data_IF_917879367878
#
_entry.id   IF_917879367878
#
_cell.length_a   1.000
_cell.length_b   1.000
_cell.length_c   1.000
_cell.angle_alpha   90.00
_cell.angle_beta   90.00
_cell.angle_gamma   90.00
#
_symmetry.space_group_name_H-M   'P 1'
#
loop_
_entity.id
_entity.type
_entity.pdbx_description
1 polymer ?
#
# COMPACT_ATOMS: atom_id res chain seq x y z
N UNK A 1 48.41 65.50 6.21
CA UNK A 1 47.41 66.27 5.65
C UNK A 1 46.48 65.53 4.45
N UNK A 2 45.66 64.95 5.00
CA UNK A 2 43.81 65.77 5.38
C UNK A 2 43.42 65.98 4.17
N UNK A 3 42.17 65.55 3.70
CA UNK A 3 40.83 65.51 4.66
C UNK A 3 40.38 64.52 3.89
N UNK A 4 39.50 63.71 5.00
CA UNK A 4 38.05 63.94 5.58
C UNK A 4 37.27 62.81 4.82
N UNK A 5 36.41 62.05 4.81
CA UNK A 5 35.26 61.15 5.30
C UNK A 5 33.90 61.35 4.76
N UNK A 6 33.22 60.55 3.98
CA UNK A 6 32.01 60.32 4.82
C UNK A 6 31.39 59.20 4.41
N UNK A 7 30.42 58.39 5.00
CA UNK A 7 29.60 57.01 5.03
C UNK A 7 28.42 57.68 4.33
N UNK A 8 27.22 57.12 3.85
CA UNK A 8 26.29 56.37 4.14
C UNK A 8 25.15 56.36 2.07
N UNK A 9 24.46 55.23 2.44
CA UNK A 9 23.26 55.18 1.56
C UNK A 9 23.46 53.98 1.22
N UNK A 10 23.47 52.40 1.51
CA UNK A 10 21.12 52.54 1.93
C UNK A 10 20.80 51.63 0.39
N UNK A 11 20.18 50.71 0.37
CA UNK A 11 19.45 50.08 -0.58
C UNK A 11 19.51 50.08 -1.74
N UNK A 12 20.14 48.82 -2.50
CA UNK A 12 19.13 48.00 -3.24
C UNK A 12 19.34 46.35 -3.10
N UNK A 13 18.56 45.77 -3.02
CA UNK A 13 17.13 45.30 -3.60
C UNK A 13 17.02 44.28 -4.85
N UNK A 14 17.87 43.77 -4.83
CA UNK A 14 18.42 42.46 -5.96
C UNK A 14 17.94 41.19 -4.90
N UNK A 15 16.28 40.66 -5.28
CA UNK A 15 15.38 40.12 -5.53
C UNK A 15 16.30 38.66 -6.33
N UNK A 16 16.74 37.99 -4.88
CA UNK A 16 16.89 36.75 -5.03
C UNK A 16 15.16 36.06 -5.23
N UNK A 17 15.12 35.87 -6.21
CA UNK A 17 13.72 35.15 -7.02
C UNK A 17 13.74 33.79 -6.08
N UNK A 18 12.42 33.65 -5.35
CA UNK A 18 11.93 32.34 -5.31
C UNK A 18 12.56 31.19 -5.20
N UNK A 19 14.42 30.76 -4.37
CA UNK A 19 13.65 29.16 -4.87
C UNK A 19 12.92 28.36 -4.46
N UNK A 20 12.12 27.94 -5.24
CA UNK A 20 11.00 27.55 -5.99
C UNK A 20 11.16 26.11 -4.60
N UNK A 21 10.41 26.56 -3.48
CA UNK A 21 9.88 25.45 -3.13
C UNK A 21 9.80 23.45 -3.75
N UNK A 22 11.00 22.90 -3.44
CA UNK A 22 10.94 21.73 -3.67
C UNK A 22 9.28 21.17 -4.27
N UNK A 23 9.11 20.93 -5.44
CA UNK A 23 7.75 20.51 -5.70
C UNK A 23 8.02 19.26 -5.12
N UNK A 24 7.27 18.89 -4.38
CA UNK A 24 6.94 17.80 -3.34
C UNK A 24 6.57 16.65 -4.67
N UNK A 25 7.68 15.87 -5.58
CA UNK A 25 7.10 15.15 -6.58
C UNK A 25 7.44 13.48 -5.64
N UNK A 26 5.98 13.44 -5.73
CA UNK A 26 5.89 12.17 -5.03
C UNK A 26 7.03 11.34 -5.43
N UNK A 27 7.45 10.60 -4.18
CA UNK A 27 8.14 9.55 -4.16
C UNK A 27 7.22 8.02 -4.88
N UNK A 28 7.74 7.17 -6.21
CA UNK A 28 7.03 5.79 -6.54
C UNK A 28 7.50 5.55 -6.07
N UNK A 29 6.89 4.35 -6.05
CA UNK A 29 7.41 2.92 -5.61
C UNK A 29 8.53 2.29 -6.21
N UNK A 30 8.92 2.13 -7.20
CA UNK A 30 10.08 1.69 -7.96
C UNK A 30 10.84 2.80 -7.55
N UNK A 31 11.06 3.80 -7.76
CA UNK A 31 11.60 4.97 -6.90
C UNK A 31 12.68 4.66 -5.64
N UNK A 32 12.11 4.47 -4.64
CA UNK A 32 12.21 4.18 -3.42
C UNK A 32 12.81 2.61 -3.17
N UNK A 33 12.39 1.70 -4.26
CA UNK A 33 12.77 0.64 -4.14
C UNK A 33 14.92 0.45 -4.69
N UNK A 34 14.97 1.68 -5.49
CA UNK A 34 15.97 1.73 -6.29
C UNK A 34 17.22 2.29 -4.84
N UNK A 35 16.44 3.41 -4.41
CA UNK A 35 16.92 3.59 -2.87
C UNK A 35 17.17 2.86 -2.32
N UNK A 36 16.51 2.10 -1.60
CA UNK A 36 16.59 0.78 -1.06
C UNK A 36 17.75 -0.45 -1.25
N UNK A 37 18.41 -0.39 -2.32
CA UNK A 37 18.78 -1.42 -2.74
C UNK A 37 20.26 -0.39 -2.91
N UNK A 38 20.23 0.71 -3.10
CA UNK A 38 21.81 1.16 -2.96
C UNK A 38 21.80 1.22 -1.46
N UNK A 39 20.83 1.39 -0.72
CA UNK A 39 21.67 1.02 0.63
C UNK A 39 22.16 -0.41 1.29
N UNK A 40 20.88 -1.07 0.61
CA UNK A 40 21.50 -2.88 0.96
C UNK A 40 22.96 -3.14 0.24
N UNK A 41 23.39 -2.47 -0.77
CA UNK A 41 24.91 -2.70 -1.70
C UNK A 41 26.10 -1.64 -0.09
N UNK A 42 25.66 -0.93 0.53
CA UNK A 42 26.60 -0.75 1.72
C UNK A 42 26.73 1.13 1.09
N UNK A 43 25.82 1.29 0.31
CA UNK A 43 26.06 3.02 0.10
C UNK A 43 25.85 3.70 1.62
N UNK A 44 26.88 4.80 1.81
CA UNK A 44 26.54 5.32 2.81
C UNK A 44 25.39 6.35 3.18
N UNK A 45 24.28 6.23 4.28
CA UNK A 45 23.07 6.60 4.04
C UNK A 45 23.32 8.73 3.86
N UNK A 46 23.96 9.06 5.14
CA UNK A 46 24.65 10.60 4.60
C UNK A 46 24.81 11.12 2.97
N UNK A 47 25.58 10.05 2.28
CA UNK A 47 25.69 10.38 1.36
C UNK A 47 24.20 10.48 0.12
N UNK A 48 23.58 9.36 0.05
CA UNK A 48 22.63 9.41 -0.14
C UNK A 48 21.30 10.60 0.26
N UNK A 49 21.53 10.79 1.41
CA UNK A 49 20.68 12.08 1.72
C UNK A 49 21.01 13.17 0.97
N UNK A 50 22.03 13.41 1.39
CA UNK A 50 22.65 14.91 0.25
C UNK A 50 22.49 14.77 -0.74
N UNK A 51 22.21 13.61 -2.08
CA UNK A 51 21.82 13.41 -3.60
C UNK A 51 20.57 13.68 -3.50
N UNK A 52 20.03 12.83 -2.85
CA UNK A 52 18.67 12.98 -3.17
C UNK A 52 17.53 13.94 -2.44
N UNK A 53 18.48 14.75 -1.53
CA UNK A 53 17.53 15.60 -1.14
C UNK A 53 16.57 14.82 0.25
N UNK A 54 16.51 14.21 0.69
CA UNK A 54 15.63 13.24 2.00
C UNK A 54 16.42 13.67 2.91
N UNK A 55 15.66 13.42 3.77
CA UNK A 55 16.19 13.31 5.26
C UNK A 55 16.27 11.78 6.06
N UNK A 56 17.73 11.83 6.57
CA UNK A 56 17.39 10.24 7.17
C UNK A 56 17.22 9.87 7.38
N UNK A 57 15.99 10.08 8.53
CA UNK A 57 15.31 9.35 9.23
C UNK A 57 13.99 8.49 7.66
N UNK A 58 14.03 9.33 7.04
CA UNK A 58 12.50 8.67 6.05
C UNK A 58 14.15 7.75 5.00
N UNK A 59 14.84 7.86 4.96
CA UNK A 59 15.82 6.72 4.44
C UNK A 59 15.69 5.22 4.73
N UNK A 60 15.63 5.92 6.24
CA UNK A 60 16.10 4.72 7.11
C UNK A 60 14.57 3.58 7.28
N UNK A 61 13.24 4.62 7.61
CA UNK A 61 12.42 4.24 7.48
C UNK A 61 11.63 3.19 6.04
N UNK A 62 12.04 3.74 4.73
CA UNK A 62 11.89 2.90 3.77
C UNK A 62 13.03 1.57 4.02
N UNK A 63 14.32 2.01 4.39
CA UNK A 63 15.45 0.73 4.65
C UNK A 63 14.86 -0.56 5.50
N UNK A 64 13.95 0.11 6.90
CA UNK A 64 13.15 -1.36 7.71
C UNK A 64 11.66 -1.53 7.24
N UNK A 65 11.08 -1.31 6.38
CA UNK A 65 9.68 -1.15 5.70
C UNK A 65 10.34 -2.19 4.59
N UNK A 66 11.49 -1.96 3.91
CA UNK A 66 11.92 -2.87 2.89
C UNK A 66 12.30 -4.84 3.23
N UNK A 67 12.76 -4.41 4.95
CA UNK A 67 13.22 -5.35 5.15
C UNK A 67 12.30 -6.24 5.71
N UNK A 68 11.04 -5.34 6.24
CA UNK A 68 10.06 -6.33 6.80
C UNK A 68 9.56 -6.72 5.87
N UNK A 69 9.29 -6.00 4.58
CA UNK A 69 8.83 -7.16 3.51
C UNK A 69 9.41 -8.10 3.17
N UNK A 70 10.33 -8.02 3.48
CA UNK A 70 11.25 -9.17 2.40
C UNK A 70 11.23 -10.36 3.70
N UNK A 71 11.24 -10.17 5.21
CA UNK A 71 10.85 -11.04 6.10
C UNK A 71 9.66 -11.67 6.07
N UNK A 72 8.66 -10.75 5.33
CA UNK A 72 7.28 -11.35 5.39
C UNK A 72 6.82 -12.14 3.78
N UNK A 73 7.64 -11.99 3.10
CA UNK A 73 7.88 -12.62 1.67
C UNK A 73 8.74 -14.03 2.07
N UNK A 74 9.14 -13.81 2.92
CA UNK A 74 9.67 -15.27 3.03
C UNK A 74 9.37 -16.20 3.98
N UNK A 75 8.63 -15.11 5.17
CA UNK A 75 7.81 -16.34 6.11
C UNK A 75 6.27 -16.57 5.66
N UNK A 76 6.11 -15.78 4.20
CA UNK A 76 5.22 -16.50 3.24
C UNK A 76 5.90 -17.24 2.45
N UNK A 77 4.83 -18.99 2.85
CA UNK A 77 4.95 -19.86 2.10
C UNK A 77 3.58 -19.97 0.69
N UNK A 78 4.53 -19.91 -0.03
CA UNK A 78 4.05 -20.29 -1.54
C UNK A 78 2.45 -20.68 -1.31
N UNK A 79 1.50 -20.20 -1.72
CA UNK A 79 0.12 -19.73 -0.95
C UNK A 79 -0.47 -21.26 -0.80
N UNK A 80 -0.67 -21.43 0.87
CA UNK A 80 -1.12 -22.77 1.20
C UNK A 80 -1.78 -23.46 0.57
N UNK A 81 -1.79 -24.56 0.13
CA UNK A 81 -2.34 -25.32 -0.81
C UNK A 81 -3.76 -25.68 -0.06
N UNK A 82 -3.83 -25.17 1.40
CA UNK A 82 -4.89 -25.70 2.18
C UNK A 82 -6.05 -24.42 1.87
N UNK A 83 -5.36 -23.31 1.84
CA UNK A 83 -6.25 -21.95 1.49
C UNK A 83 -6.87 -22.45 0.27
N UNK A 84 -6.03 -22.24 -0.84
CA UNK A 84 -6.92 -23.14 -1.83
C UNK A 84 -8.25 -24.21 -1.78
N UNK A 85 -7.63 -25.23 -1.35
CA UNK A 85 -9.05 -26.29 -1.21
C UNK A 85 -10.10 -25.94 -0.27
N UNK A 86 -9.39 -24.92 1.09
CA UNK A 86 -10.45 -24.64 1.75
C UNK A 86 -11.49 -23.64 1.27
N UNK A 87 -10.99 -22.83 -0.19
CA UNK A 87 -11.76 -22.04 -0.86
C UNK A 87 -12.44 -22.79 -1.54
N UNK A 88 -11.88 -23.60 -2.25
CA UNK A 88 -13.02 -24.48 -3.26
C UNK A 88 -14.23 -25.61 -2.52
N UNK A 89 -13.60 -25.86 -1.08
CA UNK A 89 -14.68 -26.65 -0.08
C UNK A 89 -15.49 -25.63 -0.09
N UNK A 90 -15.31 -24.50 0.24
CA UNK A 90 -16.21 -22.96 0.93
C UNK A 90 -17.32 -22.76 0.18
N UNK A 91 -16.58 -22.98 -1.74
CA UNK A 91 -17.85 -22.88 -2.63
C UNK A 91 -18.68 -24.01 -2.91
N UNK A 92 -17.95 -24.76 -2.85
CA UNK A 92 -18.92 -26.80 -2.80
C UNK A 92 -20.17 -26.77 -1.68
N UNK A 93 -19.43 -25.84 -0.51
CA UNK A 93 -20.68 -26.26 0.77
C UNK A 93 -21.73 -25.02 0.36
N UNK A 94 -21.66 -23.95 -0.35
CA UNK A 94 -22.28 -23.06 -0.48
C UNK A 94 -23.41 -23.43 -1.73
N UNK A 95 -23.06 -23.70 -2.76
CA UNK A 95 -23.27 -24.75 -3.88
C UNK A 95 -24.31 -25.79 -3.69
N UNK A 96 -24.55 -26.66 -3.10
CA UNK A 96 -24.83 -27.57 -2.17
C UNK A 96 -26.07 -26.76 -1.38
N UNK A 97 -25.61 -25.82 -0.48
CA UNK A 97 -26.64 -25.58 0.40
C UNK A 97 -27.81 -24.78 -0.16
N UNK A 98 -27.22 -23.94 -1.24
CA UNK A 98 -28.60 -23.46 -2.20
C UNK A 98 -29.23 -24.49 -3.12
N UNK A 99 -28.47 -25.86 -3.66
CA UNK A 99 -29.64 -26.66 -4.05
C UNK A 99 -30.46 -27.71 -3.22
N UNK A 100 -30.19 -27.60 -1.91
CA UNK A 100 -31.19 -28.08 -0.85
C UNK A 100 -31.89 -27.23 -0.47
N UNK A 101 -31.77 -26.19 -0.17
CA UNK A 101 -32.59 -24.89 0.02
C UNK A 101 -33.65 -25.34 -0.75
N UNK A 102 -33.31 -25.03 -2.31
CA UNK A 102 -34.27 -25.17 -3.58
C UNK A 102 -35.08 -26.67 -3.27
N UNK A 103 -34.67 -27.65 -2.70
CA UNK A 103 -35.04 -28.86 -2.85
C UNK A 103 -36.46 -29.06 -1.40
N UNK A 104 -35.86 -28.19 -0.63
CA UNK A 104 -36.72 -27.99 0.84
C UNK A 104 -37.99 -27.65 0.59
N UNK A 105 -37.68 -26.49 -0.71
CA UNK A 105 -38.66 -25.41 -0.84
C UNK A 105 -39.88 -26.41 -1.89
N UNK A 106 -38.64 -26.32 -2.97
CA UNK A 106 -40.11 -27.76 -3.65
C UNK A 106 -40.94 -28.17 -2.74
N UNK A 107 -40.06 -29.38 -1.89
CA UNK A 107 -40.76 -30.60 -0.77
C UNK A 107 -42.13 -30.00 -0.39
N UNK A 108 -42.18 -28.61 0.00
CA UNK A 108 -42.80 -28.34 0.60
C UNK A 108 -44.16 -27.56 0.08
N UNK A 109 -44.06 -27.08 -1.53
CA UNK A 109 -44.85 -26.62 -2.09
C UNK A 109 -45.62 -28.35 -3.09
N UNK A 110 -44.78 -29.05 -3.12
CA UNK A 110 -45.53 -30.21 -3.20
C UNK A 110 -46.44 -31.29 -2.33
N UNK A 111 -46.67 -30.90 -1.11
CA UNK A 111 -47.86 -31.37 -0.29
C UNK A 111 -48.70 -31.48 -1.32
N UNK A 112 -49.02 -33.39 -0.73
CA UNK A 112 -50.31 -33.44 -1.37
C UNK A 112 -51.86 -32.30 -0.92
N UNK A 113 -52.46 -32.06 -2.12
CA UNK A 113 -53.66 -31.66 -1.22
C UNK A 113 -54.46 -32.84 -1.34
N UNK A 114 -55.16 -31.96 -0.17
CA UNK A 114 -56.21 -32.96 1.04
C UNK A 114 -56.99 -33.63 0.52
N UNK A 115 -56.72 -35.11 0.37
CA UNK A 115 -58.22 -35.94 -0.07
C UNK A 115 -59.61 -35.50 -0.02
N UNK A 116 -60.01 -34.69 -1.31
CA UNK A 116 -61.54 -34.39 -1.31
C UNK A 116 -62.58 -35.80 -0.59
N UNK A 117 -62.89 -35.19 0.34
CA UNK A 117 -64.03 -36.14 1.40
C UNK A 117 -65.11 -36.22 0.09
N UNK A 118 -65.27 -37.34 -0.55
CA UNK A 118 -66.42 -37.72 -1.54
C UNK A 118 -68.06 -37.69 -0.46
N UNK A 119 -68.69 -36.68 -1.36
CA UNK A 119 -70.16 -36.46 -0.83
C UNK A 119 -70.99 -37.50 -1.01
N UNK A 120 -71.63 -38.52 -0.23
CA UNK A 120 -72.23 -39.35 -0.04
C UNK A 120 -73.64 -38.49 -0.41
#
# INVERSE_FOLDING_TARGET
>A
MEKDVSVSGAAEGERSSTGAAPEVKRWSANRKKEVVLRLMRGEPIDALSRELGIEIYRLEEWHQKALQGIESALKAREGDPLAAELDAAFKRIGEITMENELLREKARRAHPLAQRRSKK
#
